data_IF_926085650493
#
_entry.id   IF_926085650493
#
_cell.length_a   1.000
_cell.length_b   1.000
_cell.length_c   1.000
_cell.angle_alpha   90.00
_cell.angle_beta   90.00
_cell.angle_gamma   90.00
#
_symmetry.space_group_name_H-M   'P 1'
#
loop_
_entity.id
_entity.type
_entity.pdbx_description
1 polymer ?
#
# COMPACT_ATOMS: atom_id res chain seq x y z
N UNK A 1 -18.99 18.17 -17.96
CA UNK A 1 -17.31 17.80 -18.43
C UNK A 1 -17.28 16.75 -17.32
N UNK A 2 -16.83 15.65 -17.82
CA UNK A 2 -15.97 15.17 -16.81
C UNK A 2 -14.55 15.43 -16.57
N UNK A 3 -14.33 14.90 -15.38
CA UNK A 3 -13.17 15.23 -14.60
C UNK A 3 -12.27 13.89 -14.85
N UNK A 4 -11.03 14.12 -15.66
CA UNK A 4 -10.71 12.88 -15.73
C UNK A 4 -9.69 12.84 -14.32
N UNK A 5 -10.07 11.40 -13.49
CA UNK A 5 -9.02 10.73 -12.52
C UNK A 5 -8.19 10.20 -12.44
N UNK A 6 -6.75 11.16 -12.40
CA UNK A 6 -5.57 10.89 -12.64
C UNK A 6 -5.07 9.74 -11.57
N UNK A 7 -4.92 8.68 -12.05
CA UNK A 7 -4.58 7.85 -10.97
C UNK A 7 -2.93 8.28 -10.96
N UNK A 8 -2.37 8.42 -9.56
CA UNK A 8 -0.27 8.69 -9.94
C UNK A 8 0.33 7.38 -10.23
N UNK A 9 1.08 7.84 -11.20
CA UNK A 9 1.62 6.56 -11.52
C UNK A 9 2.51 5.69 -10.35
N UNK A 10 2.62 4.26 -10.83
CA UNK A 10 3.68 3.65 -10.06
C UNK A 10 4.85 4.12 -9.58
N UNK A 11 5.42 4.95 -10.53
CA UNK A 11 7.04 5.52 -9.73
C UNK A 11 7.04 6.92 -8.69
N UNK A 12 5.69 7.37 -9.09
CA UNK A 12 5.41 8.63 -8.20
C UNK A 12 5.22 7.63 -6.79
N UNK A 13 4.05 6.55 -6.64
CA UNK A 13 3.61 5.88 -5.24
C UNK A 13 4.89 5.53 -4.93
N UNK A 14 5.90 4.97 -5.47
CA UNK A 14 6.74 4.49 -5.33
C UNK A 14 7.98 5.51 -4.54
N UNK A 15 7.98 6.56 -4.60
CA UNK A 15 9.41 7.61 -5.05
C UNK A 15 8.24 8.34 -3.60
N UNK A 16 6.83 8.63 -3.44
CA UNK A 16 6.27 8.79 -1.88
C UNK A 16 6.54 8.26 -0.81
N UNK A 17 6.70 6.53 -1.24
CA UNK A 17 6.64 5.63 -0.07
C UNK A 17 8.35 5.53 0.34
N UNK A 18 9.50 5.62 -0.70
CA UNK A 18 10.37 6.10 -0.46
C UNK A 18 10.88 6.84 0.57
N UNK A 19 10.29 8.14 0.03
CA UNK A 19 10.31 9.34 0.85
C UNK A 19 9.93 9.59 2.43
N UNK A 20 8.65 9.04 2.47
CA UNK A 20 8.13 8.81 3.55
C UNK A 20 9.21 7.82 4.71
N UNK A 21 9.34 6.62 3.72
CA UNK A 21 10.20 5.75 4.66
C UNK A 21 11.63 6.15 5.08
N UNK A 22 12.03 7.06 4.06
CA UNK A 22 13.65 7.60 4.13
C UNK A 22 12.87 9.04 5.41
N UNK A 23 12.36 9.55 5.39
CA UNK A 23 11.96 10.36 6.70
C UNK A 23 11.38 9.41 7.92
N UNK A 24 10.59 8.46 8.05
CA UNK A 24 10.89 7.95 9.36
C UNK A 24 12.10 7.20 9.89
N UNK A 25 13.30 6.79 8.97
CA UNK A 25 14.07 6.46 9.71
C UNK A 25 15.29 7.16 10.25
N UNK A 26 15.27 8.45 9.43
CA UNK A 26 15.35 9.99 10.16
C UNK A 26 15.32 10.16 11.60
N UNK A 27 13.68 10.16 11.10
CA UNK A 27 12.67 10.56 12.95
C UNK A 27 12.96 9.32 13.81
N UNK A 28 13.39 8.21 13.42
CA UNK A 28 13.42 7.12 14.71
C UNK A 28 15.16 7.33 14.93
N UNK A 29 15.68 7.45 14.02
CA UNK A 29 16.86 7.83 14.58
C UNK A 29 17.53 8.85 15.40
N UNK A 30 16.70 10.21 15.34
CA UNK A 30 16.88 11.41 16.19
C UNK A 30 16.20 10.99 17.58
N UNK A 31 14.94 10.50 17.41
CA UNK A 31 14.33 9.66 18.76
C UNK A 31 14.88 9.07 19.48
N UNK A 32 15.31 8.09 18.88
CA UNK A 32 16.70 6.87 19.48
C UNK A 32 17.56 7.53 20.63
N UNK A 33 18.24 9.09 19.63
CA UNK A 33 19.55 9.29 20.02
C UNK A 33 19.02 10.67 21.06
N UNK A 34 18.22 11.45 20.95
CA UNK A 34 17.50 12.75 21.85
C UNK A 34 16.74 12.42 22.52
N UNK A 35 15.94 11.38 22.67
CA UNK A 35 14.48 11.52 23.32
C UNK A 35 14.49 10.16 24.37
N UNK A 36 14.38 10.44 25.31
CA UNK A 36 14.28 9.68 26.65
C UNK A 36 12.88 8.62 26.77
N UNK A 37 12.77 7.52 26.94
CA UNK A 37 11.86 6.34 27.04
C UNK A 37 10.54 6.84 27.10
N UNK A 38 10.17 7.87 28.25
CA UNK A 38 8.76 8.35 29.19
C UNK A 38 8.29 9.44 27.75
N UNK A 39 9.37 10.45 26.91
CA UNK A 39 8.76 11.16 25.91
C UNK A 39 8.79 10.07 25.01
N UNK A 40 9.00 9.28 24.40
CA UNK A 40 8.57 8.28 23.33
C UNK A 40 7.29 7.73 23.57
N UNK A 41 7.14 6.90 24.89
CA UNK A 41 5.79 6.26 24.89
C UNK A 41 4.87 7.30 25.08
N UNK A 42 4.87 8.83 25.66
CA UNK A 42 4.11 10.26 25.69
C UNK A 42 3.91 10.38 23.68
N UNK A 43 4.96 10.54 23.37
CA UNK A 43 4.09 10.59 22.08
C UNK A 43 3.28 9.77 21.25
N UNK A 44 3.46 8.17 21.38
CA UNK A 44 3.10 7.22 20.96
C UNK A 44 1.86 7.06 21.45
N UNK A 45 1.78 7.73 22.88
CA UNK A 45 0.18 7.16 23.37
C UNK A 45 -1.07 8.21 22.31
N UNK A 46 -0.25 9.36 22.43
CA UNK A 46 -1.12 10.98 22.17
C UNK A 46 -1.69 10.48 20.51
N UNK A 47 -0.25 10.19 19.59
CA UNK A 47 -0.31 9.53 18.42
C UNK A 47 -1.93 8.58 17.88
N UNK A 48 -1.66 7.43 18.87
CA UNK A 48 -2.82 6.50 18.67
C UNK A 48 -4.00 7.22 19.54
N UNK A 49 -4.08 8.23 20.50
CA UNK A 49 -5.41 8.98 21.00
C UNK A 49 -5.82 9.65 19.48
N UNK A 50 -4.71 10.36 18.86
CA UNK A 50 -5.67 11.26 17.42
C UNK A 50 -5.79 10.19 16.71
N UNK A 51 -5.45 8.87 16.46
CA UNK A 51 -6.20 7.94 15.16
C UNK A 51 -7.27 7.34 15.70
N UNK A 52 -7.39 7.09 17.32
CA UNK A 52 -8.45 6.51 17.59
C UNK A 52 -9.68 8.09 17.35
N UNK A 53 -9.42 9.34 17.48
CA UNK A 53 -10.33 9.80 17.17
C UNK A 53 -11.01 9.70 15.58
N UNK A 54 -9.97 9.23 14.71
CA UNK A 54 -10.87 8.55 13.80
C UNK A 54 -11.62 7.48 13.78
N UNK A 55 -12.95 7.94 13.89
CA UNK A 55 -13.73 7.32 14.11
C UNK A 55 -13.89 6.01 12.78
N UNK A 56 -13.66 4.47 13.18
CA UNK A 56 -13.89 2.97 12.69
C UNK A 56 -15.13 3.64 11.47
N UNK A 57 -16.20 4.23 11.71
CA UNK A 57 -16.92 4.61 10.76
C UNK A 57 -16.58 6.09 9.85
N UNK A 58 -16.62 6.01 8.62
CA UNK A 58 -16.44 7.09 7.43
C UNK A 58 -17.55 7.19 6.80
N UNK A 59 -18.48 8.17 7.00
CA UNK A 59 -19.46 8.48 6.49
C UNK A 59 -19.40 9.54 5.20
N UNK A 60 -19.17 8.82 3.89
CA UNK A 60 -18.63 9.54 2.46
C UNK A 60 -20.67 9.87 1.72
N UNK A 61 -21.09 10.93 2.26
CA UNK A 61 -22.03 11.71 1.61
C UNK A 61 -21.59 12.05 -0.09
N UNK A 62 -22.41 11.41 -0.95
CA UNK A 62 -22.22 11.61 -1.94
C UNK A 62 -23.76 11.82 -2.97
N UNK A 63 -23.23 13.50 -3.54
CA UNK A 63 -24.74 13.82 -4.70
C UNK A 63 -24.88 12.79 -5.47
N UNK A 64 -25.93 12.91 -5.97
CA UNK A 64 -26.57 12.26 -7.37
C UNK A 64 -26.36 13.34 -8.73
N UNK A 65 -26.14 14.53 -8.48
CA UNK A 65 -26.03 15.32 -8.77
C UNK A 65 -24.98 16.24 -8.82
N UNK A 66 -24.08 16.49 -9.76
CA UNK A 66 -22.76 17.43 -9.86
C UNK A 66 -23.78 18.34 -10.64
N UNK A 67 -24.03 19.38 -9.77
CA UNK A 67 -25.01 20.66 -10.98
C UNK A 67 -26.24 19.60 -11.59
N UNK A 68 -26.17 20.35 -12.84
CA UNK A 68 -26.93 19.75 -13.99
C UNK A 68 -26.74 18.29 -14.19
N UNK A 69 -25.54 17.90 -14.24
CA UNK A 69 -24.96 16.46 -14.51
C UNK A 69 -25.48 15.25 -13.23
N UNK A 70 -25.73 13.74 -13.65
CA UNK A 70 -25.35 12.90 -13.21
C UNK A 70 -24.24 12.82 -12.63
N UNK A 71 -23.86 12.38 -11.39
CA UNK A 71 -22.74 11.86 -10.66
C UNK A 71 -22.19 10.86 -11.20
N UNK A 72 -21.24 10.35 -11.64
CA UNK A 72 -20.15 9.01 -12.04
C UNK A 72 -20.02 8.23 -10.60
N UNK A 73 -19.55 8.99 -9.59
CA UNK A 73 -19.06 8.63 -8.20
C UNK A 73 -21.05 8.11 -7.94
N UNK A 74 -21.63 8.44 -7.95
CA UNK A 74 -22.81 7.85 -6.97
C UNK A 74 -23.46 6.62 -7.92
N UNK A 75 -23.15 6.80 -9.13
CA UNK A 75 -23.79 5.79 -10.43
C UNK A 75 -22.84 4.62 -9.96
N UNK A 76 -21.22 4.59 -9.73
CA UNK A 76 -20.33 3.88 -9.60
C UNK A 76 -20.47 2.74 -8.17
N UNK A 77 -20.73 3.92 -6.87
CA UNK A 77 -20.94 3.52 -6.01
C UNK A 77 -22.50 2.70 -5.67
N UNK A 78 -23.32 2.79 -6.34
CA UNK A 78 -24.30 2.75 -6.41
C UNK A 78 -24.34 1.05 -6.91
N UNK A 79 -23.77 0.79 -7.98
CA UNK A 79 -23.86 -0.39 -8.69
C UNK A 79 -22.91 -1.24 -7.77
N UNK A 80 -21.70 -0.47 -7.05
CA UNK A 80 -21.10 -1.08 -6.19
C UNK A 80 -21.78 -1.89 -4.86
N UNK A 81 -22.58 -1.13 -4.55
CA UNK A 81 -23.31 -1.29 -2.98
C UNK A 81 -24.27 -2.41 -3.89
N UNK A 82 -25.00 -2.27 -4.65
CA UNK A 82 -26.45 -3.50 -5.29
C UNK A 82 -25.37 -4.66 -5.32
N UNK A 83 -24.07 -4.63 -5.97
CA UNK A 83 -23.07 -6.29 -6.29
C UNK A 83 -22.93 -6.25 -4.99
N UNK A 84 -22.99 -5.74 -3.78
CA UNK A 84 -22.55 -6.35 -2.34
C UNK A 84 -23.63 -6.83 -1.91
N UNK A 85 -24.99 -6.32 -1.82
CA UNK A 85 -26.25 -6.56 -1.63
C UNK A 85 -26.74 -7.98 -2.17
N UNK A 86 -26.82 -7.74 -3.66
CA UNK A 86 -27.18 -9.25 -4.42
C UNK A 86 -26.01 -9.96 -4.78
N UNK A 87 -26.07 -11.18 -3.63
CA UNK A 87 -24.71 -12.03 -4.50
C UNK A 87 -25.16 -12.29 -5.62
N UNK A 88 -23.82 -12.54 -6.40
CA UNK A 88 -23.67 -13.32 -7.64
C UNK A 88 -24.67 -14.63 -7.75
N UNK A 89 -25.27 -15.37 -8.43
CA UNK A 89 -25.45 -16.97 -8.54
C UNK A 89 -24.35 -17.74 -8.30
N UNK A 90 -24.80 -18.66 -7.29
CA UNK A 90 -23.83 -19.17 -6.67
C UNK A 90 -22.51 -20.16 -7.47
N UNK A 91 -22.84 -20.32 -8.97
CA UNK A 91 -22.20 -20.83 -10.27
C UNK A 91 -21.50 -20.25 -10.82
N UNK A 92 -20.68 -18.70 -10.58
CA UNK A 92 -19.84 -18.30 -11.69
C UNK A 92 -18.13 -19.23 -11.29
N UNK A 93 -18.51 -20.66 -11.86
CA UNK A 93 -16.99 -21.38 -11.19
C UNK A 93 -16.34 -20.96 -12.60
N UNK A 94 -15.70 -20.10 -12.06
CA UNK A 94 -13.73 -19.53 -12.31
C UNK A 94 -12.99 -20.84 -12.20
N UNK A 95 -13.46 -21.67 -13.25
CA UNK A 95 -12.05 -22.70 -13.28
C UNK A 95 -10.81 -22.26 -13.87
N UNK A 96 -9.99 -21.99 -13.02
CA UNK A 96 -8.73 -21.44 -13.32
C UNK A 96 -7.66 -22.48 -13.90
N UNK A 97 -7.59 -22.69 -14.78
CA UNK A 97 -6.85 -23.55 -15.26
C UNK A 97 -5.12 -23.63 -14.67
N UNK A 98 -4.79 -24.82 -13.93
CA UNK A 98 -3.70 -25.32 -13.05
C UNK A 98 -2.58 -25.03 -13.98
N UNK A 99 -2.30 -23.98 -13.94
CA UNK A 99 -0.83 -23.57 -14.58
C UNK A 99 0.43 -24.34 -13.80
N UNK A 100 1.32 -25.37 -13.82
CA UNK A 100 1.88 -26.12 -13.52
C UNK A 100 3.38 -24.91 -13.78
N UNK A 101 4.02 -24.56 -13.07
CA UNK A 101 5.38 -24.14 -13.22
C UNK A 101 6.48 -25.04 -12.78
N UNK A 102 6.68 -25.65 -13.89
CA UNK A 102 8.34 -25.79 -13.39
C UNK A 102 9.69 -25.08 -14.02
N UNK A 103 9.94 -23.98 -13.02
CA UNK A 103 11.23 -23.68 -13.63
C UNK A 103 12.07 -23.72 -12.23
N UNK A 104 13.05 -24.98 -13.08
CA UNK A 104 14.48 -25.16 -12.34
C UNK A 104 15.29 -24.28 -12.12
N UNK A 105 15.40 -22.92 -11.81
CA UNK A 105 16.55 -22.26 -11.35
C UNK A 105 17.83 -22.88 -11.00
N UNK A 106 18.68 -23.00 -11.58
CA UNK A 106 20.09 -23.10 -11.40
C UNK A 106 20.86 -22.33 -10.72
N UNK A 107 21.04 -21.92 -9.69
CA UNK A 107 21.67 -21.20 -9.40
C UNK A 107 22.72 -21.82 -8.19
N UNK A 108 23.86 -22.64 -9.02
CA UNK A 108 25.03 -22.66 -8.16
C UNK A 108 26.26 -23.14 -8.94
N UNK A 109 26.66 -21.92 -10.01
CA UNK A 109 27.59 -22.33 -10.66
C UNK A 109 28.52 -21.10 -10.44
N UNK A 110 28.47 -19.99 -9.91
CA UNK A 110 28.45 -18.62 -9.83
C UNK A 110 29.51 -17.94 -8.67
N UNK A 111 29.72 -18.71 -7.72
CA UNK A 111 30.67 -18.01 -6.12
C UNK A 111 31.62 -18.66 -5.75
N UNK A 112 32.76 -19.34 -6.97
CA UNK A 112 34.28 -20.01 -6.33
C UNK A 112 35.05 -18.87 -7.69
N UNK A 113 35.22 -17.58 -7.39
CA UNK A 113 36.59 -17.54 -8.08
C UNK A 113 38.01 -17.28 -6.71
N UNK A 114 38.87 -18.04 -6.64
CA UNK A 114 39.83 -18.09 -5.85
C UNK A 114 40.74 -17.05 -6.05
N UNK A 115 40.63 -15.66 -5.62
CA UNK A 115 41.75 -14.81 -5.77
C UNK A 115 42.60 -15.08 -4.33
N UNK A 116 43.25 -15.58 -4.32
CA UNK A 116 44.28 -15.94 -3.18
C UNK A 116 46.00 -15.84 -3.85
N UNK A 117 46.52 -14.11 -3.57
CA UNK A 117 47.56 -14.11 -3.29
C UNK A 117 48.47 -13.73 -2.20
N UNK A 118 49.44 -15.02 -2.34
CA UNK A 118 50.27 -14.45 -0.98
C UNK A 118 51.18 -15.37 -1.43
N UNK A 119 52.68 -14.99 -2.00
CA UNK A 119 53.16 -14.08 -1.11
C UNK A 119 54.48 -14.80 -1.07
N UNK A 120 55.67 -14.37 -0.99
CA UNK A 120 57.06 -14.76 -0.85
C UNK A 120 57.42 -15.55 -0.39
N UNK A 121 58.98 -17.05 -0.75
CA UNK A 121 59.72 -17.24 -0.72
C UNK A 121 60.48 -17.97 -1.92
#
# INVERSE_FOLDING_TARGET
MYSNIELPSTKTVISAAASVAATAVLVRSFAQDFLPHELRQYFVIKFQNLFTAFSNEITLVIDEFDGLNKNQLFHAARLYVDTIITPPPRDFGLRFPKRRRQSVFQWEEMMISPISFVGSN
#
